data_IF_914608968751
#
_entry.id   IF_914608968751
#
_cell.length_a   1.000
_cell.length_b   1.000
_cell.length_c   1.000
_cell.angle_alpha   90.00
_cell.angle_beta   90.00
_cell.angle_gamma   90.00
#
_symmetry.space_group_name_H-M   'P 1'
#
loop_
_entity.id
_entity.type
_entity.pdbx_description
1 polymer ?
#
# COMPACT_ATOMS: atom_id res chain seq x y z
N UNK A 1 -7.41 20.54 45.18
CA UNK A 1 -8.14 20.36 43.95
C UNK A 1 -7.29 20.17 42.60
N UNK A 2 -6.47 20.41 42.22
CA UNK A 2 -5.48 20.24 41.21
C UNK A 2 -4.62 19.11 41.12
N UNK A 3 -4.43 18.40 41.77
CA UNK A 3 -3.31 17.28 42.42
C UNK A 3 -4.19 16.06 42.03
N UNK A 4 -5.88 16.25 42.95
CA UNK A 4 -6.59 15.52 42.97
C UNK A 4 -6.99 14.92 41.53
N UNK A 5 -7.23 16.34 40.84
CA UNK A 5 -8.03 16.03 39.02
C UNK A 5 -6.67 15.50 38.41
N UNK A 6 -5.55 15.55 38.64
CA UNK A 6 -4.39 15.06 37.77
C UNK A 6 -4.43 13.46 38.29
N UNK A 7 -4.34 13.07 39.63
CA UNK A 7 -4.27 11.57 40.16
C UNK A 7 -5.70 10.91 39.38
N UNK A 8 -7.14 11.78 39.13
CA UNK A 8 -7.82 10.86 38.43
C UNK A 8 -7.71 10.94 37.21
N UNK A 9 -7.19 11.94 36.27
CA UNK A 9 -7.16 12.23 35.07
C UNK A 9 -5.98 10.80 35.05
N UNK A 10 -4.62 10.63 35.64
CA UNK A 10 -3.88 9.19 35.12
C UNK A 10 -3.88 7.68 35.86
N UNK A 11 -5.26 8.03 36.28
CA UNK A 11 -6.03 6.94 36.44
C UNK A 11 -7.03 6.10 35.72
N UNK A 12 -8.41 7.23 35.14
CA UNK A 12 -9.21 7.12 34.36
C UNK A 12 -8.55 6.77 32.93
N UNK A 13 -7.73 7.55 32.55
CA UNK A 13 -6.83 7.76 31.15
C UNK A 13 -6.58 6.48 30.91
N UNK A 14 -6.14 5.65 31.42
CA UNK A 14 -5.55 3.94 31.29
C UNK A 14 -6.40 3.15 30.91
N UNK A 15 -7.23 3.54 31.77
CA UNK A 15 -8.34 2.44 32.08
C UNK A 15 -9.31 2.54 30.60
N UNK A 16 -9.61 3.89 30.45
CA UNK A 16 -10.77 4.38 29.49
C UNK A 16 -9.52 3.70 28.06
N UNK A 17 -8.63 4.14 27.64
CA UNK A 17 -7.64 3.32 26.67
C UNK A 17 -7.58 1.57 26.63
N UNK A 18 -7.77 1.14 28.09
CA UNK A 18 -8.28 -0.09 27.85
C UNK A 18 -8.97 -0.91 27.78
N UNK A 19 -10.54 -0.37 27.36
CA UNK A 19 -11.34 -0.77 27.24
C UNK A 19 -11.77 -0.05 25.69
N UNK A 20 -11.45 0.74 25.61
CA UNK A 20 -11.70 1.46 23.82
C UNK A 20 -11.03 0.79 22.54
N UNK A 21 -9.90 0.51 23.17
CA UNK A 21 -8.51 0.23 21.92
C UNK A 21 -9.21 -1.37 22.00
N UNK A 22 -9.43 -2.38 22.72
CA UNK A 22 -9.69 -3.60 21.85
C UNK A 22 -11.31 -3.50 21.10
N UNK A 23 -12.17 -2.81 21.37
CA UNK A 23 -12.94 -2.78 21.05
C UNK A 23 -13.39 -1.52 19.44
N UNK A 24 -12.38 -1.08 19.72
CA UNK A 24 -12.02 -0.46 17.72
C UNK A 24 -11.34 -1.37 17.56
N UNK A 25 -10.44 -2.08 17.56
CA UNK A 25 -9.98 -3.15 17.10
C UNK A 25 -10.86 -4.50 16.29
N UNK A 26 -11.71 -4.26 17.48
CA UNK A 26 -12.60 -5.12 16.99
C UNK A 26 -13.49 -5.18 15.76
N UNK A 27 -13.68 -3.77 16.02
CA UNK A 27 -14.78 -3.11 14.40
C UNK A 27 -14.06 -2.48 13.45
N UNK A 28 -12.83 -2.53 13.59
CA UNK A 28 -11.88 -2.57 12.37
C UNK A 28 -11.32 -3.45 11.92
N UNK A 29 -11.17 -4.97 12.83
CA UNK A 29 -11.34 -6.19 12.23
C UNK A 29 -12.56 -6.53 11.52
N UNK A 30 -13.63 -6.28 11.74
CA UNK A 30 -14.59 -6.81 11.16
C UNK A 30 -14.99 -5.95 10.33
N UNK A 31 -14.43 -4.55 9.86
CA UNK A 31 -14.53 -3.91 8.54
C UNK A 31 -13.59 -4.29 7.63
N UNK A 32 -11.96 -4.49 7.98
CA UNK A 32 -11.46 -5.96 7.20
C UNK A 32 -11.84 -6.58 6.56
N UNK A 33 -12.27 -7.42 7.26
CA UNK A 33 -13.14 -8.15 7.00
C UNK A 33 -13.96 -8.46 5.85
N UNK A 34 -14.88 -7.41 5.71
CA UNK A 34 -15.78 -6.81 5.42
C UNK A 34 -15.88 -6.46 4.11
N UNK A 35 -14.59 -5.48 4.15
CA UNK A 35 -14.29 -4.47 2.32
C UNK A 35 -13.02 -4.84 1.91
N UNK A 36 -11.85 -5.06 2.37
CA UNK A 36 -10.49 -5.67 1.60
C UNK A 36 -10.77 -6.67 0.44
N UNK A 37 -11.39 -7.62 1.04
CA UNK A 37 -11.70 -9.17 -0.15
C UNK A 37 -12.34 -8.27 -1.49
N UNK A 38 -13.16 -7.75 -1.25
CA UNK A 38 -13.72 -6.65 -2.45
C UNK A 38 -13.08 -6.07 -3.06
N UNK A 39 -12.06 -5.49 -2.69
CA UNK A 39 -11.25 -4.58 -2.62
C UNK A 39 -9.78 -5.18 -3.88
N UNK A 40 -9.53 -6.37 -2.83
CA UNK A 40 -8.47 -6.98 -3.88
C UNK A 40 -9.49 -7.75 -5.03
N UNK A 41 -10.12 -7.88 -4.72
CA UNK A 41 -10.93 -8.66 -6.04
C UNK A 41 -10.70 -7.45 -7.53
N UNK A 42 -11.43 -6.21 -7.23
CA UNK A 42 -11.79 -5.45 -8.07
C UNK A 42 -9.92 -4.78 -8.55
N UNK A 43 -9.40 -4.89 -7.31
CA UNK A 43 -7.37 -4.81 -8.34
C UNK A 43 -7.24 -5.87 -9.32
N UNK A 44 -7.45 -6.83 -8.52
CA UNK A 44 -6.98 -8.45 -9.44
C UNK A 44 -7.47 -8.53 -10.92
N UNK A 45 -9.16 -8.13 -11.25
CA UNK A 45 -9.96 -8.11 -12.38
C UNK A 45 -9.53 -7.13 -13.40
N UNK A 46 -8.55 -6.05 -12.92
CA UNK A 46 -7.76 -4.74 -13.02
C UNK A 46 -6.70 -5.09 -14.31
N UNK A 47 -6.63 -5.75 -14.92
CA UNK A 47 -5.49 -6.84 -15.89
C UNK A 47 -4.55 -5.17 -16.08
N UNK A 48 -4.76 -3.98 -16.73
CA UNK A 48 -4.25 -2.68 -16.84
C UNK A 48 -3.34 -2.27 -16.05
N UNK A 49 -4.37 -2.01 -14.69
CA UNK A 49 -3.71 -1.67 -13.42
C UNK A 49 -2.80 -2.21 -12.39
N UNK A 50 -2.98 -3.75 -12.79
CA UNK A 50 -1.39 -5.34 -12.53
C UNK A 50 -0.70 -4.60 -13.40
N UNK A 51 -0.48 -4.68 -14.47
CA UNK A 51 0.80 -4.64 -15.48
C UNK A 51 1.23 -3.39 -15.30
N UNK A 52 0.46 -2.26 -14.85
CA UNK A 52 1.33 -0.97 -14.21
C UNK A 52 2.18 -1.07 -13.15
N UNK A 53 1.17 -1.60 -11.64
CA UNK A 53 1.51 -2.29 -10.61
C UNK A 53 3.15 -2.80 -10.86
N UNK A 54 2.98 -4.20 -11.58
CA UNK A 54 4.40 -4.52 -11.85
C UNK A 54 5.54 -3.69 -12.57
N UNK A 55 5.61 -2.68 -13.53
CA UNK A 55 6.12 -1.67 -14.03
C UNK A 55 6.74 -0.52 -12.37
N UNK A 56 5.58 -0.22 -11.84
CA UNK A 56 6.09 0.85 -10.79
C UNK A 56 6.83 -0.13 -9.85
N UNK A 57 6.42 -1.46 -9.25
CA UNK A 57 7.39 -2.27 -8.18
C UNK A 57 8.73 -2.36 -9.30
N UNK A 58 9.16 -2.59 -10.39
CA UNK A 58 10.74 -2.63 -11.01
C UNK A 58 10.99 -1.12 -11.44
N UNK A 59 10.27 0.23 -11.50
CA UNK A 59 10.76 1.32 -11.21
C UNK A 59 11.25 1.26 -10.16
N UNK A 60 10.89 1.04 -9.11
CA UNK A 60 11.30 1.19 -7.52
C UNK A 60 12.59 0.45 -7.15
N UNK A 61 12.40 -0.82 -7.51
CA UNK A 61 13.22 -1.60 -7.38
C UNK A 61 15.02 -1.61 -7.98
N UNK A 62 14.56 -0.91 -8.98
CA UNK A 62 15.90 -0.15 -9.90
C UNK A 62 16.37 0.64 -9.46
N UNK A 63 15.07 1.88 -9.15
CA UNK A 63 16.05 3.10 -8.48
C UNK A 63 16.77 2.47 -7.01
N UNK A 64 16.40 2.14 -6.56
CA UNK A 64 17.14 1.35 -5.32
C UNK A 64 18.38 0.89 -5.14
N UNK A 65 18.34 -0.24 -6.64
CA UNK A 65 19.76 -1.16 -6.68
C UNK A 65 20.60 0.24 -7.47
N UNK A 66 20.22 1.65 -8.16
CA UNK A 66 20.98 2.07 -8.72
C UNK A 66 21.91 2.82 -7.69
N UNK A 67 20.98 3.53 -6.68
CA UNK A 67 21.20 4.23 -5.23
C UNK A 67 21.90 3.57 -4.42
N UNK A 68 21.83 2.07 -4.09
CA UNK A 68 22.74 1.26 -3.46
C UNK A 68 21.88 1.18 -2.39
N UNK A 69 20.69 1.77 -1.63
CA UNK A 69 19.84 1.81 -0.68
C UNK A 69 18.64 2.01 -0.84
N UNK A 70 17.80 1.78 0.05
CA UNK A 70 16.14 1.38 0.27
C UNK A 70 15.77 2.91 0.18
N UNK A 71 14.98 3.42 -0.46
CA UNK A 71 14.67 4.44 -0.31
C UNK A 71 12.92 4.72 -0.25
N UNK A 72 12.77 5.75 0.72
CA UNK A 72 11.12 6.29 1.36
C UNK A 72 10.78 6.62 0.22
N UNK A 73 10.45 5.71 -0.83
CA UNK A 73 9.07 5.89 -1.89
C UNK A 73 8.39 5.37 -1.32
N UNK A 74 7.56 5.69 -1.96
CA UNK A 74 5.34 4.77 -2.11
C UNK A 74 4.84 5.02 -3.37
N UNK A 75 4.46 3.91 -3.83
CA UNK A 75 4.08 3.95 -5.61
C UNK A 75 2.55 3.66 -4.96
N UNK A 76 1.56 3.94 -6.30
CA UNK A 76 0.17 3.39 -6.58
C UNK A 76 0.30 3.27 -8.12
N UNK A 77 -0.57 2.03 -8.54
CA UNK A 77 -0.98 2.15 -10.09
C UNK A 77 -2.23 2.22 -10.41
N UNK A 78 -3.14 2.82 -11.23
CA UNK A 78 -3.76 3.08 -12.36
C UNK A 78 -3.82 2.29 -13.66
N UNK A 79 -4.78 1.86 -14.16
CA UNK A 79 -5.02 1.51 -15.54
C UNK A 79 -4.48 1.92 -16.32
N UNK A 80 -3.98 3.34 -16.61
CA UNK A 80 -3.14 4.21 -17.39
C UNK A 80 -1.65 5.00 -16.79
N UNK A 81 -1.44 4.11 -15.99
CA UNK A 81 -0.22 4.70 -15.28
C UNK A 81 -0.16 3.94 -13.96
N UNK A 82 0.75 5.17 -13.10
CA UNK A 82 1.55 4.98 -11.83
C UNK A 82 1.82 6.00 -11.80
N UNK A 83 1.68 6.28 -10.17
CA UNK A 83 2.90 7.44 -9.77
C UNK A 83 3.97 6.63 -8.39
N UNK A 84 4.73 7.93 -8.23
CA UNK A 84 5.96 7.40 -7.12
C UNK A 84 5.93 8.61 -6.53
N UNK A 85 5.74 8.84 -5.21
CA UNK A 85 5.75 9.71 -4.38
C UNK A 85 7.21 9.46 -3.77
N UNK A 86 8.05 10.58 -3.12
CA UNK A 86 9.10 10.77 -2.34
C UNK A 86 10.39 11.65 -2.85
N UNK A 87 11.35 12.15 -1.53
CA UNK A 87 11.97 12.81 -1.64
C UNK A 87 13.60 12.80 -2.94
N UNK A 88 13.60 11.55 -3.39
CA UNK A 88 15.02 11.18 -3.57
C UNK A 88 15.04 11.25 -4.90
N UNK A 89 14.27 11.89 -5.50
CA UNK A 89 14.33 11.13 -6.89
C UNK A 89 13.88 12.35 -8.12
N UNK A 90 14.92 12.90 -8.97
CA UNK A 90 14.89 13.49 -9.76
C UNK A 90 13.94 12.69 -11.31
N UNK A 91 12.60 13.57 -11.94
CA UNK A 91 12.07 12.78 -12.72
C UNK A 91 13.02 12.18 -14.25
N UNK A 92 14.19 12.79 -14.16
CA UNK A 92 14.74 11.96 -15.07
C UNK A 92 15.02 10.56 -14.68
N UNK A 93 15.70 10.78 -13.32
CA UNK A 93 16.28 9.48 -12.78
C UNK A 93 14.79 8.53 -12.33
N UNK A 94 13.78 8.68 -12.46
CA UNK A 94 12.64 8.11 -12.55
C UNK A 94 12.29 7.30 -13.67
N UNK A 95 12.50 8.11 -14.73
CA UNK A 95 11.99 7.76 -16.19
C UNK A 95 13.56 7.21 -17.00
N UNK A 96 13.97 7.14 -16.28
CA UNK A 96 15.12 6.14 -16.78
C UNK A 96 15.41 4.76 -15.86
N UNK A 97 14.81 4.97 -14.54
CA UNK A 97 14.80 3.72 -13.93
C UNK A 97 12.92 2.98 -14.46
N UNK A 98 12.49 3.76 -14.80
CA UNK A 98 11.03 2.73 -15.58
C UNK A 98 11.48 2.54 -16.59
N UNK A 99 12.45 2.81 -17.59
CA UNK A 99 12.48 2.51 -18.67
C UNK A 99 13.45 0.78 -18.74
N UNK A 100 14.53 1.32 -17.84
CA UNK A 100 15.50 0.36 -17.65
C UNK A 100 14.49 -1.10 -17.22
N UNK A 101 13.32 -0.55 -15.98
CA UNK A 101 12.20 -1.63 -15.48
C UNK A 101 11.89 -2.79 -16.01
N UNK A 102 10.71 -1.72 -17.64
CA UNK A 102 10.41 -2.24 -17.94
C UNK A 102 11.20 -2.96 -19.01
N UNK A 103 12.36 -2.50 -19.51
CA UNK A 103 13.06 -3.66 -20.50
C UNK A 103 13.81 -4.97 -19.95
N UNK A 104 13.71 -4.54 -18.49
CA UNK A 104 13.88 -5.84 -17.44
C UNK A 104 12.97 -7.26 -17.19
N UNK A 105 11.46 -6.22 -17.27
CA UNK A 105 10.45 -7.03 -17.13
C UNK A 105 10.13 -7.86 -18.73
N UNK A 106 10.30 -6.65 -19.51
CA UNK A 106 10.24 -7.83 -20.93
C UNK A 106 11.18 -8.58 -21.29
N UNK A 107 12.19 -8.63 -21.07
CA UNK A 107 13.54 -9.94 -21.11
C UNK A 107 12.96 -11.06 -19.95
N UNK A 108 12.22 -10.85 -19.09
CA UNK A 108 11.94 -11.85 -18.64
C UNK A 108 12.23 -11.87 -17.07
N UNK A 109 12.55 -10.68 -16.30
CA UNK A 109 13.36 -10.72 -14.81
C UNK A 109 12.02 -10.21 -13.96
N UNK A 110 11.46 -11.18 -13.55
CA UNK A 110 9.72 -11.39 -13.02
C UNK A 110 10.13 -10.71 -11.23
N UNK A 111 11.20 -11.08 -10.96
CA UNK A 111 11.25 -10.53 -9.44
C UNK A 111 11.27 -8.90 -9.54
N UNK A 112 11.46 -8.12 -10.66
CA UNK A 112 11.30 -6.84 -10.26
C UNK A 112 9.99 -6.50 -9.96
N UNK A 113 8.77 -7.27 -10.59
CA UNK A 113 7.49 -7.06 -10.27
C UNK A 113 6.93 -7.34 -8.95
N UNK A 114 7.56 -7.25 -8.12
CA UNK A 114 7.19 -7.74 -6.68
C UNK A 114 8.48 -6.60 -5.47
N UNK A 115 7.70 -6.07 -4.61
CA UNK A 115 8.48 -5.07 -3.95
C UNK A 115 7.81 -5.50 -2.28
N UNK A 116 8.84 -5.54 -1.40
CA UNK A 116 8.50 -6.50 -0.15
C UNK A 116 7.78 -4.86 0.75
N UNK A 117 7.98 -3.67 -0.09
CA UNK A 117 7.14 -2.69 1.06
C UNK A 117 5.65 -2.23 0.29
N UNK A 118 5.54 -3.13 -0.79
CA UNK A 118 3.80 -2.34 -1.52
C UNK A 118 2.84 -2.51 -0.26
N UNK A 119 1.88 -1.61 -0.40
CA UNK A 119 0.59 -1.59 0.20
C UNK A 119 0.24 -2.67 0.55
N UNK A 120 -0.12 -3.83 -0.74
CA UNK A 120 -0.27 -5.01 -0.47
C UNK A 120 0.36 -6.04 1.00
N UNK A 121 1.80 -5.75 1.14
CA UNK A 121 1.88 -6.39 2.38
C UNK A 121 1.24 -5.88 3.49
N UNK A 122 0.97 -4.62 3.67
CA UNK A 122 -0.11 -4.14 4.62
C UNK A 122 -1.87 -4.58 4.91
N UNK A 123 -1.90 -4.72 3.62
CA UNK A 123 -3.42 -5.10 3.69
C UNK A 123 -3.01 -6.47 3.54
N UNK A 124 -2.39 -7.47 3.20
CA UNK A 124 -2.52 -8.63 3.87
C UNK A 124 -1.99 -8.78 5.43
N UNK A 125 -1.07 -8.60 6.42
CA UNK A 125 -0.82 -8.19 7.90
C UNK A 125 -2.61 -7.76 8.21
N UNK A 126 -3.09 -7.25 7.98
CA UNK A 126 -4.20 -6.52 8.72
C UNK A 126 -5.53 -7.74 8.00
N UNK A 127 -5.62 -8.19 7.36
CA UNK A 127 -6.39 -9.75 7.17
C UNK A 127 -6.28 -10.74 7.98
N UNK A 128 -4.84 -10.84 7.80
CA UNK A 128 -4.58 -12.21 9.30
C UNK A 128 -4.77 -11.72 10.80
N UNK A 129 -4.03 -10.25 11.01
CA UNK A 129 -4.81 -10.09 11.97
C UNK A 129 -6.51 -9.99 12.44
N UNK A 130 -7.36 -9.29 11.87
CA UNK A 130 -8.54 -9.70 11.47
C UNK A 130 -9.16 -11.67 11.82
N UNK A 131 -8.17 -11.66 10.85
CA UNK A 131 -8.86 -13.74 10.94
C UNK A 131 -8.35 -14.61 12.24
N UNK A 132 -7.34 -13.78 12.67
CA UNK A 132 -6.75 -14.65 13.83
C UNK A 132 -7.23 -13.96 14.81
N UNK A 133 -7.69 -12.54 14.84
CA UNK A 133 -8.47 -11.82 16.27
C UNK A 133 -9.71 -12.78 16.65
N UNK A 134 -10.75 -12.44 15.10
CA UNK A 134 -11.95 -13.27 15.13
C UNK A 134 -11.79 -14.83 15.28
N UNK A 135 -10.92 -15.67 14.82
CA UNK A 135 -10.58 -17.06 15.43
C UNK A 135 -10.19 -17.17 16.47
N UNK A 136 -9.29 -16.45 17.75
CA UNK A 136 -9.02 -16.44 18.90
C UNK A 136 -10.43 -16.42 19.89
N UNK A 137 -10.95 -15.56 19.70
CA UNK A 137 -12.89 -15.24 19.92
C UNK A 137 -13.57 -16.52 19.72
N UNK A 138 -13.82 -17.33 18.86
CA UNK A 138 -14.50 -17.92 18.11
C UNK A 138 -14.11 -19.23 19.20
N UNK A 139 -12.79 -19.39 19.92
CA UNK A 139 -12.70 -21.10 20.16
C UNK A 139 -12.18 -20.69 21.88
N UNK A 140 -12.74 -19.05 22.59
CA UNK A 140 -12.67 -18.65 24.03
C UNK A 140 -13.16 -17.59 24.08
N UNK A 141 -14.02 -17.72 25.29
CA UNK A 141 -15.03 -17.38 26.03
C UNK A 141 -14.72 -15.70 25.93
N UNK A 142 -15.74 -15.09 25.60
CA UNK A 142 -15.45 -13.59 25.03
C UNK A 142 -15.66 -12.92 26.51
N UNK A 143 -13.93 -12.40 27.06
CA UNK A 143 -13.99 -11.50 27.73
C UNK A 143 -12.60 -10.77 27.78
N UNK A 144 -12.64 -9.21 28.54
CA UNK A 144 -11.88 -8.40 28.44
C UNK A 144 -10.50 -8.76 28.27
N UNK A 145 -9.96 -9.81 29.36
CA UNK A 145 -8.72 -10.49 28.74
C UNK A 145 -8.57 -11.37 27.74
N UNK A 146 -9.62 -11.96 26.88
CA UNK A 146 -9.79 -12.67 25.87
C UNK A 146 -9.33 -11.75 24.52
N UNK A 147 -9.72 -10.36 24.67
CA UNK A 147 -9.95 -9.80 23.84
C UNK A 147 -8.70 -8.81 23.95
N UNK A 148 -7.70 -9.08 24.51
CA UNK A 148 -6.46 -7.98 24.35
C UNK A 148 -5.86 -9.19 24.07
N UNK A 149 -5.89 -10.57 24.47
CA UNK A 149 -4.87 -11.84 24.29
C UNK A 149 -5.43 -11.85 22.64
N UNK A 150 -5.75 -12.24 22.06
CA UNK A 150 -6.51 -12.03 20.38
C UNK A 150 -6.09 -10.80 19.91
N UNK A 151 -6.28 -9.43 20.17
CA UNK A 151 -5.66 -8.35 19.92
C UNK A 151 -3.85 -8.75 19.73
N UNK A 152 -3.54 -9.00 20.87
CA UNK A 152 -1.85 -9.01 20.86
C UNK A 152 -1.65 -10.53 20.17
N UNK A 153 -1.87 -11.50 19.57
CA UNK A 153 -1.66 -12.69 19.14
C UNK A 153 -1.95 -12.38 17.40
N UNK A 154 -3.10 -11.60 17.29
CA UNK A 154 -3.54 -11.01 15.86
C UNK A 154 -2.45 -9.82 15.15
N UNK A 155 -1.97 -9.45 15.85
CA UNK A 155 -0.83 -8.24 15.44
C UNK A 155 0.70 -9.28 15.57
N UNK A 156 0.79 -9.98 16.23
CA UNK A 156 2.01 -10.66 16.36
C UNK A 156 1.76 -11.53 14.76
N UNK A 157 1.09 -12.10 14.76
CA UNK A 157 0.80 -13.07 13.67
C UNK A 157 0.99 -12.28 12.26
N UNK A 158 -0.02 -11.07 12.62
CA UNK A 158 -0.47 -10.29 11.48
C UNK A 158 0.69 -9.61 10.71
N UNK A 159 2.15 -9.07 11.72
CA UNK A 159 3.23 -8.51 11.52
C UNK A 159 3.97 -9.72 10.73
N UNK A 160 4.10 -10.99 11.35
CA UNK A 160 5.16 -12.05 10.93
C UNK A 160 4.46 -12.24 9.46
N UNK A 161 3.48 -12.73 9.11
CA UNK A 161 3.01 -13.20 8.03
C UNK A 161 2.59 -12.22 6.83
N UNK A 162 2.76 -10.87 7.28
CA UNK A 162 2.58 -9.44 6.06
C UNK A 162 3.26 -9.77 5.06
N UNK A 163 4.92 -9.62 5.51
CA UNK A 163 5.47 -9.42 4.07
C UNK A 163 5.59 -11.33 3.16
N UNK A 164 5.80 -12.34 3.49
CA UNK A 164 5.55 -13.45 3.02
C UNK A 164 4.28 -13.68 2.34
N UNK A 165 3.02 -13.31 3.06
CA UNK A 165 1.53 -13.48 2.12
C UNK A 165 1.53 -12.25 1.47
N UNK A 166 2.08 -11.39 1.66
CA UNK A 166 1.92 -9.96 0.64
C UNK A 166 2.38 -10.03 -0.65
N UNK A 167 3.81 -10.53 -0.50
CA UNK A 167 4.77 -11.11 -1.62
C UNK A 167 3.46 -12.49 -2.91
N UNK A 168 3.46 -13.28 -2.01
CA UNK A 168 2.68 -14.51 -2.45
C UNK A 168 1.20 -13.60 -3.87
N UNK A 169 0.42 -12.80 -2.42
CA UNK A 169 -0.45 -12.35 -2.90
C UNK A 169 -0.52 -10.95 -4.14
N UNK A 170 0.91 -10.22 -4.15
CA UNK A 170 1.50 -9.27 -5.01
C UNK A 170 1.91 -10.50 -6.39
N UNK A 171 2.86 -11.81 -6.25
CA UNK A 171 2.79 -12.64 -7.71
C UNK A 171 1.73 -13.26 -8.27
N UNK A 172 0.46 -13.30 -7.59
CA UNK A 172 -0.93 -14.12 -7.75
C UNK A 172 -1.80 -12.67 -8.48
N UNK A 173 -2.21 -12.16 -7.95
CA UNK A 173 -3.57 -11.25 -7.75
C UNK A 173 -3.04 -9.77 -8.07
N UNK A 174 -2.15 -8.99 -7.24
CA UNK A 174 -2.02 -7.66 -7.71
C UNK A 174 -0.89 -7.01 -8.98
N UNK A 175 -0.09 -8.02 -9.38
CA UNK A 175 0.83 -7.53 -10.14
C UNK A 175 0.61 -8.74 -11.00
N UNK A 176 0.72 -8.50 -12.44
CA UNK A 176 1.07 -9.22 -13.61
C UNK A 176 2.10 -8.90 -14.29
N UNK A 177 3.19 -9.69 -14.84
CA UNK A 177 4.38 -10.13 -15.74
C UNK A 177 4.38 -9.77 -16.75
N UNK A 178 3.41 -9.85 -17.68
CA UNK A 178 3.17 -10.02 -18.92
C UNK A 178 2.80 -8.33 -19.48
N UNK A 179 3.89 -8.10 -19.75
CA UNK A 179 4.08 -6.07 -20.17
C UNK A 179 4.69 -6.35 -21.26
N UNK A 180 4.57 -7.02 -22.34
CA UNK A 180 5.53 -6.81 -23.81
C UNK A 180 4.76 -5.80 -24.67
N UNK A 181 3.42 -5.68 -24.33
CA UNK A 181 2.78 -4.85 -25.22
C UNK A 181 2.37 -3.01 -24.70
N UNK A 182 3.61 -2.92 -23.26
CA UNK A 182 3.66 -1.86 -22.32
C UNK A 182 4.81 -0.68 -22.77
N UNK A 183 4.27 0.23 -22.90
CA UNK A 183 4.85 1.32 -23.45
C UNK A 183 5.21 2.49 -22.37
N UNK A 184 6.10 3.31 -22.05
CA UNK A 184 6.10 4.54 -21.13
C UNK A 184 6.11 5.37 -21.69
N UNK A 185 5.46 6.55 -21.71
CA UNK A 185 4.50 7.33 -22.91
C UNK A 185 5.38 9.08 -22.08
N UNK A 186 5.26 9.32 -20.96
CA UNK A 186 5.82 10.64 -20.43
C UNK A 186 6.03 10.77 -19.02
N UNK A 187 6.24 11.81 -18.27
CA UNK A 187 6.48 11.63 -16.41
C UNK A 187 5.75 13.07 -16.62
N UNK A 188 5.14 13.31 -15.43
CA UNK A 188 4.54 14.42 -15.20
C UNK A 188 5.07 14.57 -13.67
N UNK A 189 5.47 15.55 -13.40
CA UNK A 189 5.38 15.91 -11.71
C UNK A 189 3.83 17.24 -11.61
N UNK A 190 3.52 16.29 -10.41
CA UNK A 190 2.16 16.78 -9.91
C UNK A 190 2.90 17.55 -8.78
N UNK A 191 2.43 18.65 -8.99
CA UNK A 191 2.49 19.79 -7.31
C UNK A 191 1.58 19.30 -6.83
N UNK A 192 2.07 19.96 -5.10
CA UNK A 192 1.02 19.71 -4.29
C UNK A 192 0.07 20.45 -4.14
N UNK A 193 -1.18 20.45 -3.96
CA UNK A 193 -2.69 21.28 -3.94
C UNK A 193 -2.34 22.43 -3.01
N UNK A 194 -1.47 21.91 -1.87
CA UNK A 194 -1.48 23.05 -0.69
C UNK A 194 -0.21 22.94 -0.04
N UNK A 195 0.58 24.52 0.44
CA UNK A 195 1.68 23.89 1.41
C UNK A 195 1.34 23.64 2.70
N UNK A 196 -0.01 23.20 3.12
CA UNK A 196 -0.53 22.40 4.20
C UNK A 196 -0.06 21.22 4.40
N UNK A 197 -0.04 20.51 3.24
CA UNK A 197 -0.26 18.74 2.84
C UNK A 197 1.53 18.49 2.55
N UNK A 198 2.25 19.44 2.05
CA UNK A 198 3.94 20.09 1.89
C UNK A 198 4.59 19.45 3.91
N UNK A 199 3.72 20.15 4.67
CA UNK A 199 3.76 20.46 5.71
C UNK A 199 3.64 19.32 6.53
N UNK A 200 2.20 18.66 6.48
CA UNK A 200 1.87 17.49 7.68
C UNK A 200 2.46 15.95 6.85
N UNK A 201 2.69 16.31 5.43
CA UNK A 201 4.11 14.77 4.83
C UNK A 201 5.12 15.11 4.95
N UNK A 202 5.47 16.24 5.64
CA UNK A 202 7.30 16.06 6.07
C UNK A 202 7.67 16.56 4.68
N UNK A 203 6.78 17.09 4.39
CA UNK A 203 7.81 17.03 2.59
C UNK A 203 8.00 16.06 1.80
N UNK A 204 7.19 14.85 1.96
CA UNK A 204 7.24 13.67 1.04
C UNK A 204 5.96 13.43 0.08
N UNK A 205 5.16 14.68 0.08
CA UNK A 205 4.02 14.98 -0.52
C UNK A 205 4.41 16.00 -1.78
N UNK A 206 5.40 16.60 -1.62
CA UNK A 206 6.00 17.90 -2.18
C UNK A 206 6.86 17.27 -3.46
N UNK A 207 7.07 15.66 -3.79
CA UNK A 207 7.35 15.59 -4.99
C UNK A 207 6.91 13.91 -5.33
N UNK A 208 5.92 14.31 -6.37
CA UNK A 208 4.78 13.19 -6.98
C UNK A 208 5.10 13.18 -8.22
N UNK A 209 5.22 12.00 -8.81
CA UNK A 209 5.21 11.67 -10.16
C UNK A 209 4.46 10.85 -10.82
N UNK A 210 3.78 11.32 -11.87
CA UNK A 210 2.98 10.41 -12.46
C UNK A 210 3.45 10.32 -13.67
N UNK A 211 4.10 8.76 -13.95
CA UNK A 211 4.38 7.78 -15.01
C UNK A 211 2.95 7.36 -16.13
N UNK A 212 2.82 7.57 -17.36
CA UNK A 212 1.59 7.32 -17.93
C UNK A 212 2.53 6.44 -18.48
N UNK A 213 1.28 5.63 -19.11
CA UNK A 213 1.84 4.18 -19.77
C UNK A 213 0.86 3.85 -21.02
N UNK A 214 1.21 3.36 -22.10
CA UNK A 214 0.53 2.72 -22.98
C UNK A 214 0.60 1.92 -23.42
N UNK A 215 -0.88 1.60 -24.37
CA UNK A 215 -0.85 -0.42 -25.37
C UNK A 215 -0.82 -0.92 -26.35
N UNK A 216 -0.01 -1.26 -27.33
CA UNK A 216 -0.27 -1.56 -28.57
C UNK A 216 -1.57 -2.21 -28.90
N UNK A 217 -2.23 -1.03 -29.79
CA UNK A 217 -3.72 -1.54 -30.16
C UNK A 217 -4.83 -0.07 -29.66
N UNK A 218 -4.29 0.76 -28.94
CA UNK A 218 -5.20 1.70 -28.27
C UNK A 218 -4.74 2.93 -29.30
N UNK A 219 -5.41 2.96 -29.93
CA UNK A 219 -5.43 3.19 -31.20
C UNK A 219 -6.52 4.47 -30.99
N UNK A 220 -6.37 5.67 -30.42
CA UNK A 220 -7.86 6.91 -30.89
C UNK A 220 -9.04 6.87 -29.73
N UNK A 221 -8.33 6.55 -28.45
CA UNK A 221 -9.49 7.02 -27.93
C UNK A 221 -8.84 8.36 -26.65
N UNK A 222 -9.72 9.57 -27.02
CA UNK A 222 -9.56 10.58 -26.19
C UNK A 222 -10.24 10.83 -24.93
N UNK A 223 -10.28 9.49 -24.53
CA UNK A 223 -10.45 9.13 -23.08
C UNK A 223 -10.00 9.99 -21.98
N UNK A 224 -10.02 11.68 -21.77
CA UNK A 224 -9.73 12.49 -20.89
C UNK A 224 -9.60 11.32 -19.73
N UNK A 225 -9.17 11.85 -18.19
CA UNK A 225 -8.74 11.43 -16.95
C UNK A 225 -10.36 10.99 -16.32
N UNK A 226 -10.38 9.74 -16.21
CA UNK A 226 -11.55 9.36 -15.62
C UNK A 226 -11.39 9.83 -14.09
N UNK A 227 -11.85 11.33 -13.33
CA UNK A 227 -11.73 11.46 -12.04
C UNK A 227 -12.05 10.65 -11.35
N UNK A 228 -11.51 9.37 -10.65
CA UNK A 228 -11.58 8.66 -9.59
C UNK A 228 -11.40 9.54 -8.73
N UNK A 229 -12.45 9.49 -7.91
CA UNK A 229 -12.90 10.55 -6.23
C UNK A 229 -12.08 9.24 -5.34
N UNK A 230 -10.81 9.69 -4.81
CA UNK A 230 -10.12 8.96 -3.44
C UNK A 230 -11.57 8.88 -2.54
N UNK A 231 -11.84 7.40 -2.50
CA UNK A 231 -12.59 7.34 -1.30
C UNK A 231 -11.67 6.60 0.11
#
# INVERSE_FOLDING_TARGET
MALLMLLAFCLLFPLTILLIVPFAFALGSLNTLLTLPFQMIAVALDKERRRNHALEHATVNVLEERIGQRLPISGFAEADGFFVNGVAAQPAAIMAAAQEGLQRLQAGERSLAWHPRCGTVIVAGQLISALTFFAVLFYLKLSLPTLLVAMVVALLLGRLLAQPLGLLLQRTLTTRTDVGNLHLDRIEQIMPESLVNVLLTRGQSALRFRLWTRQDGDEGGSGGPKRWKAY
#
